data_IF_366487559154
#
_entry.id   IF_366487559154
#
_cell.length_a   1.000
_cell.length_b   1.000
_cell.length_c   1.000
_cell.angle_alpha   90.00
_cell.angle_beta   90.00
_cell.angle_gamma   90.00
#
_symmetry.space_group_name_H-M   'P 1'
#
loop_
_entity.id
_entity.type
_entity.pdbx_description
1 polymer ?
#
# COMPACT_ATOMS: atom_id res chain seq x y z
N UNK A 1 -13.35 27.92 40.88
CA UNK A 1 -13.23 27.89 39.29
C UNK A 1 -12.06 27.33 38.86
N UNK A 2 -11.72 25.92 38.21
CA UNK A 2 -10.59 25.89 37.31
C UNK A 2 -11.38 25.53 36.22
N UNK A 3 -10.69 26.03 34.64
CA UNK A 3 -11.08 25.76 34.07
C UNK A 3 -10.30 24.50 32.89
N UNK A 4 -11.09 23.43 33.07
CA UNK A 4 -11.64 22.58 32.14
C UNK A 4 -10.28 21.90 31.23
N UNK A 5 -9.38 20.80 31.30
CA UNK A 5 -8.83 20.29 30.63
C UNK A 5 -9.54 19.90 29.46
N UNK A 6 -9.24 20.14 28.57
CA UNK A 6 -9.82 19.68 27.14
C UNK A 6 -8.94 18.18 26.78
N UNK A 7 -9.81 17.35 27.41
CA UNK A 7 -9.59 16.15 27.33
C UNK A 7 -9.79 15.84 25.35
N UNK A 8 -8.63 15.49 25.13
CA UNK A 8 -8.32 14.70 23.48
C UNK A 8 -8.80 13.72 23.43
N UNK A 9 -10.71 13.59 22.77
CA UNK A 9 -10.86 11.93 22.71
C UNK A 9 -10.18 11.05 22.25
N UNK A 10 -8.95 10.66 22.71
CA UNK A 10 -8.48 9.24 23.28
C UNK A 10 -9.29 8.23 22.61
N UNK A 11 -8.60 7.98 20.93
CA UNK A 11 -9.03 7.25 19.96
C UNK A 11 -9.66 5.74 20.77
N UNK A 12 -10.65 5.24 20.71
CA UNK A 12 -10.95 3.95 21.32
C UNK A 12 -10.02 2.78 20.44
N UNK A 13 -9.75 1.72 21.35
CA UNK A 13 -9.67 0.32 21.00
C UNK A 13 -10.25 -0.24 20.09
N UNK A 14 -10.35 0.18 18.50
CA UNK A 14 -11.53 -0.54 18.19
C UNK A 14 -11.04 -1.61 17.15
N UNK A 15 -10.93 -2.82 17.04
CA UNK A 15 -11.06 -4.21 16.26
C UNK A 15 -10.17 -4.14 15.32
N UNK A 16 -8.70 -4.25 15.50
CA UNK A 16 -7.32 -4.08 14.11
C UNK A 16 -8.02 -5.42 13.47
N UNK A 17 -9.61 -5.04 12.35
CA UNK A 17 -9.71 -6.05 11.32
C UNK A 17 -8.11 -6.21 10.70
N UNK A 18 -8.21 -7.81 10.23
CA UNK A 18 -6.75 -7.84 9.87
C UNK A 18 -6.54 -7.01 8.57
N UNK A 19 -5.40 -6.55 8.18
CA UNK A 19 -5.02 -5.35 6.85
C UNK A 19 -5.77 -6.08 5.72
N UNK A 20 -5.61 -7.42 5.83
CA UNK A 20 -6.56 -8.01 4.00
C UNK A 20 -7.68 -7.56 4.45
N UNK A 21 -8.52 -8.23 5.44
CA UNK A 21 -9.90 -7.63 5.42
C UNK A 21 -10.79 -6.57 5.09
N UNK A 22 -9.46 -5.81 5.90
CA UNK A 22 -9.87 -4.04 4.95
C UNK A 22 -9.61 -3.73 3.53
N UNK A 23 -8.65 -4.27 3.04
CA UNK A 23 -7.98 -4.60 1.66
C UNK A 23 -9.39 -5.42 0.72
N UNK A 24 -10.09 -6.28 0.97
CA UNK A 24 -11.09 -6.82 0.42
C UNK A 24 -12.81 -6.34 0.48
N UNK A 25 -12.56 -5.39 1.73
CA UNK A 25 -13.76 -4.82 1.44
C UNK A 25 -13.38 -3.27 0.80
N UNK A 26 -12.71 -2.72 0.81
CA UNK A 26 -11.96 -1.60 0.16
C UNK A 26 -12.60 -2.08 -1.29
N UNK A 27 -11.99 -3.35 -1.74
CA UNK A 27 -12.09 -3.81 -2.96
C UNK A 27 -12.95 -4.43 -3.60
N UNK A 28 -14.57 -4.99 -2.88
CA UNK A 28 -15.17 -5.50 -2.62
C UNK A 28 -16.29 -4.16 -3.82
N UNK A 29 -16.97 -4.64 -4.62
CA UNK A 29 -17.39 -3.88 -5.70
C UNK A 29 -16.69 -3.01 -6.79
N UNK A 30 -15.51 -2.97 -6.68
CA UNK A 30 -14.57 -2.50 -7.55
C UNK A 30 -13.86 -2.95 -8.38
N UNK A 31 -14.51 -4.22 -8.88
CA UNK A 31 -14.21 -5.28 -9.98
C UNK A 31 -13.64 -4.34 -10.96
N UNK A 32 -14.65 -3.71 -11.34
CA UNK A 32 -13.97 -2.65 -12.99
C UNK A 32 -12.99 -1.93 -12.61
N UNK A 33 -12.90 -1.37 -11.82
CA UNK A 33 -11.45 -0.30 -11.82
C UNK A 33 -10.43 -1.28 -11.73
N UNK A 34 -10.19 -2.68 -10.51
CA UNK A 34 -9.09 -3.52 -10.55
C UNK A 34 -8.78 -3.59 -12.18
N UNK A 35 -9.71 -3.86 -12.67
CA UNK A 35 -9.41 -4.54 -14.28
C UNK A 35 -9.10 -3.40 -14.67
N UNK A 36 -9.45 -2.07 -14.76
CA UNK A 36 -8.80 -0.97 -15.77
C UNK A 36 -7.30 -0.82 -15.06
N UNK A 37 -7.37 -1.18 -13.93
CA UNK A 37 -6.38 -0.94 -13.18
C UNK A 37 -4.77 -1.46 -13.85
N UNK A 38 -5.38 -3.18 -13.96
CA UNK A 38 -4.29 -4.21 -14.11
C UNK A 38 -3.94 -3.88 -16.10
N UNK A 39 -5.29 -3.54 -16.43
CA UNK A 39 -5.67 -2.96 -18.21
C UNK A 39 -4.13 -2.20 -18.47
N UNK A 40 -4.18 -0.87 -17.44
CA UNK A 40 -3.03 0.19 -17.72
C UNK A 40 -1.78 -0.04 -17.11
N UNK A 41 -2.02 -1.21 -16.11
CA UNK A 41 -0.26 -1.64 -15.48
C UNK A 41 0.14 -2.47 -16.68
N UNK A 42 -0.52 -3.16 -17.67
CA UNK A 42 0.21 -3.98 -18.40
C UNK A 42 0.44 -3.12 -19.99
N UNK A 43 -0.08 -2.06 -19.75
CA UNK A 43 0.27 -0.74 -21.10
C UNK A 43 1.79 -0.20 -20.83
N UNK A 44 1.98 -0.24 -19.11
CA UNK A 44 3.26 0.39 -18.89
C UNK A 44 4.46 -0.22 -19.43
N UNK A 45 5.50 0.90 -19.79
CA UNK A 45 6.93 0.33 -20.61
C UNK A 45 7.73 0.02 -19.36
N UNK A 46 8.82 -1.00 -19.55
CA UNK A 46 9.73 -1.54 -18.64
C UNK A 46 10.43 -0.22 -18.08
N UNK A 47 10.65 0.43 -19.05
CA UNK A 47 11.49 1.76 -18.66
C UNK A 47 10.36 3.01 -17.75
N UNK A 48 9.27 2.68 -17.24
CA UNK A 48 8.26 4.02 -16.81
C UNK A 48 8.54 3.26 -15.84
N UNK A 49 8.70 1.83 -15.44
CA UNK A 49 8.33 1.28 -13.95
C UNK A 49 9.93 2.00 -13.12
N UNK A 50 11.24 2.23 -14.34
CA UNK A 50 12.72 2.68 -13.64
C UNK A 50 12.57 4.24 -13.01
N UNK A 51 11.38 4.68 -13.46
CA UNK A 51 10.93 6.39 -13.19
C UNK A 51 9.75 6.01 -11.88
N UNK A 52 10.63 6.65 -11.15
CA UNK A 52 9.86 7.14 -9.52
C UNK A 52 8.68 7.93 -9.45
N UNK A 53 8.69 9.63 -10.42
CA UNK A 53 7.85 10.09 -10.67
C UNK A 53 6.64 9.78 -11.43
N UNK A 54 6.75 8.59 -12.68
CA UNK A 54 5.76 7.98 -12.76
C UNK A 54 5.24 7.12 -12.05
N UNK A 55 5.73 6.32 -11.11
CA UNK A 55 5.17 5.60 -10.27
C UNK A 55 4.42 5.94 -9.38
N UNK A 56 4.63 6.62 -8.92
CA UNK A 56 3.92 7.70 -8.43
C UNK A 56 2.52 8.78 -8.49
N UNK A 57 2.45 9.12 -9.56
CA UNK A 57 1.21 9.61 -10.51
C UNK A 57 0.53 8.41 -10.66
N UNK A 58 0.88 7.34 -10.79
CA UNK A 58 0.30 5.89 -11.20
C UNK A 58 -0.27 5.51 -10.08
N UNK A 59 0.06 5.43 -8.98
CA UNK A 59 -0.09 5.20 -7.47
C UNK A 59 -1.01 5.72 -7.12
N UNK A 60 -1.41 7.42 -7.66
CA UNK A 60 -1.87 8.03 -7.29
C UNK A 60 -3.04 7.75 -7.99
N UNK A 61 -3.26 7.60 -9.63
CA UNK A 61 -4.27 7.72 -10.32
C UNK A 61 -4.39 6.03 -10.03
N UNK A 62 -4.26 5.39 -9.29
CA UNK A 62 -5.25 3.86 -8.90
C UNK A 62 -5.97 4.11 -7.70
N UNK A 63 -5.35 4.83 -6.41
CA UNK A 63 -6.36 5.39 -5.45
C UNK A 63 -7.31 6.43 -5.73
N UNK A 64 -6.97 6.84 -6.78
CA UNK A 64 -8.68 7.74 -7.00
C UNK A 64 -9.68 6.65 -8.13
N UNK A 65 -9.05 5.84 -8.98
CA UNK A 65 -10.06 4.96 -9.85
C UNK A 65 -10.27 4.09 -8.69
N UNK A 66 -9.76 3.71 -7.51
CA UNK A 66 -10.43 2.66 -6.91
C UNK A 66 -11.19 3.93 -5.58
N UNK A 67 -11.25 5.03 -5.68
CA UNK A 67 -11.81 6.15 -5.13
C UNK A 67 -11.50 5.62 -3.68
N UNK A 68 -9.98 5.15 -3.07
CA UNK A 68 -9.32 4.93 -1.99
C UNK A 68 -8.87 6.55 -1.67
N UNK A 69 -9.38 6.79 -0.47
CA UNK A 69 -8.41 8.46 0.40
C UNK A 69 -7.27 7.82 0.78
N UNK A 70 -6.19 7.77 -0.17
CA UNK A 70 -4.17 7.69 0.78
C UNK A 70 -4.29 8.78 0.36
N UNK A 71 -3.19 9.21 1.83
CA UNK A 71 -2.47 10.08 1.99
C UNK A 71 -1.48 10.43 1.17
N UNK A 72 -1.00 11.34 0.85
CA UNK A 72 0.33 11.98 -0.29
C UNK A 72 1.38 11.12 0.48
N UNK A 73 2.05 10.92 2.07
CA UNK A 73 2.98 10.00 2.64
C UNK A 73 2.80 8.99 2.81
N UNK A 74 1.40 8.15 2.75
CA UNK A 74 1.60 7.05 2.07
C UNK A 74 2.08 6.37 0.81
N UNK A 75 1.43 7.62 -0.41
CA UNK A 75 2.13 7.51 -1.81
C UNK A 75 3.48 7.62 -1.57
N UNK A 76 4.12 8.34 -1.19
CA UNK A 76 5.91 8.43 -0.92
C UNK A 76 6.36 7.32 -0.14
N UNK A 77 5.62 6.65 0.42
CA UNK A 77 6.21 5.38 1.36
C UNK A 77 6.20 4.37 0.52
N UNK A 78 4.82 4.46 -0.69
CA UNK A 78 4.93 3.48 -1.38
C UNK A 78 6.14 3.41 -2.53
N UNK A 79 6.30 4.61 -3.46
CA UNK A 79 7.73 5.20 -4.09
C UNK A 79 8.80 4.76 -3.55
N UNK A 80 9.31 4.84 -2.26
CA UNK A 80 10.31 4.76 -1.71
C UNK A 80 10.39 2.98 -1.28
N UNK A 81 9.07 2.20 -0.98
CA UNK A 81 9.36 0.75 -0.77
C UNK A 81 9.44 0.28 -2.13
N UNK A 82 9.09 1.06 -3.41
CA UNK A 82 9.37 0.47 -4.74
C UNK A 82 10.24 0.59 -5.11
N UNK A 83 11.09 1.62 -4.86
CA UNK A 83 12.75 2.06 -5.01
C UNK A 83 13.48 1.21 -4.49
N UNK A 84 13.39 0.77 -3.23
CA UNK A 84 14.09 0.12 -2.55
C UNK A 84 13.99 -1.30 -2.89
N UNK A 85 13.15 -2.28 -3.49
CA UNK A 85 12.34 -3.29 -3.93
C UNK A 85 12.95 -3.16 -5.46
N UNK A 86 13.18 -2.59 -6.07
CA UNK A 86 13.86 -2.41 -6.84
C UNK A 86 14.89 -2.53 -7.76
N UNK A 87 16.00 -1.21 -6.62
CA UNK A 87 17.09 -1.08 -6.35
C UNK A 87 18.29 -3.09 -5.97
N UNK A 88 17.29 -3.22 -4.88
CA UNK A 88 17.97 -4.55 -4.60
C UNK A 88 17.73 -6.05 -5.54
N UNK A 89 17.13 -5.45 -6.83
CA UNK A 89 16.12 -6.48 -7.79
C UNK A 89 15.54 -7.38 -7.31
N UNK A 90 15.49 -9.10 -7.99
CA UNK A 90 14.59 -10.17 -6.91
C UNK A 90 15.22 -10.20 -5.61
N UNK A 91 16.49 -9.61 -4.83
CA UNK A 91 16.72 -9.87 -3.95
C UNK A 91 16.13 -9.35 -2.83
N UNK A 92 15.21 -8.22 -3.43
CA UNK A 92 14.73 -7.51 -2.10
C UNK A 92 14.10 -8.52 -1.09
N UNK A 93 13.86 -7.99 -0.18
CA UNK A 93 13.39 -8.28 1.15
C UNK A 93 12.12 -7.92 1.19
N UNK A 94 11.03 -8.92 1.55
CA UNK A 94 9.70 -8.40 1.38
C UNK A 94 9.01 -8.07 2.99
N UNK A 95 9.58 -8.53 4.07
CA UNK A 95 9.59 -8.51 5.81
C UNK A 95 10.55 -7.35 5.75
N UNK A 96 12.15 -6.78 5.16
CA UNK A 96 12.16 -5.43 5.40
C UNK A 96 11.45 -4.22 4.92
N UNK A 97 10.94 -4.61 3.91
CA UNK A 97 9.94 -3.72 3.10
C UNK A 97 8.84 -3.55 3.96
N UNK A 98 8.02 -4.43 4.32
CA UNK A 98 6.83 -4.29 5.12
C UNK A 98 7.31 -3.92 6.78
N UNK A 99 8.62 -4.24 7.07
CA UNK A 99 8.88 -3.63 8.65
C UNK A 99 9.12 -1.67 8.32
N UNK A 100 9.71 -1.90 7.21
CA UNK A 100 10.10 0.09 7.00
C UNK A 100 8.96 0.50 6.53
N UNK A 101 8.13 0.04 5.48
CA UNK A 101 6.68 1.11 4.97
C UNK A 101 5.63 0.64 5.52
N UNK A 102 5.40 -0.30 5.88
CA UNK A 102 3.96 -1.41 6.48
C UNK A 102 3.79 -1.40 7.88
N UNK A 103 4.09 -0.56 8.45
CA UNK A 103 3.64 0.19 10.32
C UNK A 103 2.32 -0.50 10.49
N UNK A 104 1.00 -0.51 9.43
CA UNK A 104 -0.07 -1.15 9.43
C UNK A 104 -0.23 -2.87 8.97
N UNK A 105 1.01 -3.11 8.25
CA UNK A 105 0.54 -4.70 8.16
C UNK A 105 0.67 -5.77 8.76
N UNK A 106 -0.38 -6.40 9.16
CA UNK A 106 -0.06 -7.32 10.55
C UNK A 106 0.79 -8.47 9.85
N UNK A 107 1.04 -9.23 10.68
CA UNK A 107 2.24 -10.55 10.10
C UNK A 107 1.08 -11.80 9.05
N UNK A 108 -0.09 -11.99 9.69
CA UNK A 108 -0.80 -12.80 8.68
C UNK A 108 -1.54 -12.03 7.30
N UNK A 109 -1.05 -10.67 6.79
CA UNK A 109 -1.34 -9.94 5.94
C UNK A 109 0.28 -9.94 5.27
N UNK A 110 1.38 -9.91 6.03
CA UNK A 110 2.57 -10.37 5.76
C UNK A 110 2.91 -11.64 4.95
N UNK A 111 2.10 -12.87 5.80
CA UNK A 111 2.50 -13.94 5.28
C UNK A 111 1.69 -14.29 4.06
N UNK A 112 0.38 -13.53 3.68
CA UNK A 112 -0.30 -13.80 2.14
C UNK A 112 0.40 -13.12 1.51
N UNK A 113 1.41 -11.96 1.46
CA UNK A 113 1.90 -11.19 0.84
C UNK A 113 3.12 -12.60 -0.17
N UNK A 114 3.85 -12.97 0.75
CA UNK A 114 4.32 -13.58 1.22
C UNK A 114 4.13 -14.78 -0.24
N UNK A 115 3.10 -15.58 -0.35
CA UNK A 115 2.78 -16.25 -1.30
C UNK A 115 2.93 -16.22 -2.64
N UNK A 116 2.63 -14.84 -3.20
CA UNK A 116 2.33 -13.90 -4.25
C UNK A 116 4.17 -13.14 -4.87
N UNK A 117 4.66 -13.57 -3.97
CA UNK A 117 6.27 -12.96 -4.30
C UNK A 117 6.94 -14.19 -4.66
N UNK A 118 7.69 -14.66 -5.81
CA UNK A 118 8.23 -15.24 -6.57
C UNK A 118 9.49 -15.86 -5.56
N UNK A 119 9.50 -16.63 -4.88
CA UNK A 119 10.96 -17.02 -4.07
C UNK A 119 12.03 -16.93 -4.93
N UNK A 120 12.78 -15.98 -5.28
CA UNK A 120 13.91 -16.56 -5.65
C UNK A 120 14.92 -17.38 -5.64
N UNK A 121 15.17 -18.06 -6.69
CA UNK A 121 15.87 -19.17 -6.85
C UNK A 121 17.49 -19.18 -6.27
#
# INVERSE_FOLDING_TARGET
MPPRDAVQPAAAPGNKQPGVNTLKQNLTGKRKAIFEILDDVKKVKPEQWQDPSQIEQMAKNFANKLGLPVPDQRIKQFVNAYKDATKNGPNANVEDLVKKYGQNVDDKTLNEIKKFVPKSK
#
